data_IF_646423323869
#
_entry.id   IF_646423323869
#
_cell.length_a   1.000
_cell.length_b   1.000
_cell.length_c   1.000
_cell.angle_alpha   90.00
_cell.angle_beta   90.00
_cell.angle_gamma   90.00
#
_symmetry.space_group_name_H-M   'P 1'
#
loop_
_entity.id
_entity.type
_entity.pdbx_description
1 polymer ?
#
# COMPACT_ATOMS: atom_id res chain seq x y z
N UNK A 1 -57.90 -28.41 -32.14
CA UNK A 1 -56.43 -27.83 -32.29
C UNK A 1 -55.65 -28.01 -31.02
N UNK A 2 -55.17 -29.03 -30.43
CA UNK A 2 -54.75 -29.68 -29.26
C UNK A 2 -53.52 -30.08 -28.87
N UNK A 3 -52.52 -28.73 -28.85
CA UNK A 3 -50.85 -29.25 -29.02
C UNK A 3 -50.56 -28.12 -28.63
N UNK A 4 -50.76 -27.08 -27.74
CA UNK A 4 -49.48 -26.19 -27.19
C UNK A 4 -49.42 -25.64 -25.93
N UNK A 5 -50.32 -26.05 -24.77
CA UNK A 5 -49.86 -26.18 -23.48
C UNK A 5 -48.65 -27.09 -23.24
N UNK A 6 -48.48 -28.35 -23.20
CA UNK A 6 -47.45 -29.28 -22.93
C UNK A 6 -45.98 -28.27 -22.79
N UNK A 7 -45.76 -27.74 -23.50
CA UNK A 7 -44.31 -27.15 -23.77
C UNK A 7 -44.27 -26.55 -23.19
N UNK A 8 -45.10 -25.47 -22.45
CA UNK A 8 -44.66 -23.73 -21.46
C UNK A 8 -44.67 -24.64 -20.11
N UNK A 9 -45.62 -25.83 -20.05
CA UNK A 9 -45.37 -26.50 -18.15
C UNK A 9 -43.77 -27.19 -18.42
N UNK A 10 -43.15 -28.18 -19.19
CA UNK A 10 -41.61 -28.22 -19.00
C UNK A 10 -40.78 -27.19 -18.85
N UNK A 11 -41.02 -25.68 -19.32
CA UNK A 11 -39.97 -24.94 -19.31
C UNK A 11 -40.08 -24.15 -17.88
N UNK A 12 -40.95 -24.40 -16.85
CA UNK A 12 -41.09 -23.88 -15.86
C UNK A 12 -40.63 -24.83 -14.31
N UNK A 13 -40.65 -26.13 -15.01
CA UNK A 13 -40.02 -26.79 -13.79
C UNK A 13 -38.42 -26.90 -13.24
N UNK A 14 -38.25 -26.54 -14.73
CA UNK A 14 -36.45 -26.79 -14.45
C UNK A 14 -35.41 -25.49 -13.99
N UNK A 15 -36.22 -24.07 -13.88
CA UNK A 15 -35.95 -23.09 -13.32
C UNK A 15 -36.25 -23.15 -11.62
N UNK A 16 -36.65 -24.35 -11.09
CA UNK A 16 -36.98 -24.37 -9.49
C UNK A 16 -36.20 -24.79 -8.67
N UNK A 17 -35.09 -25.65 -9.23
CA UNK A 17 -33.72 -26.30 -8.40
C UNK A 17 -33.06 -25.42 -8.61
N UNK A 18 -32.08 -24.16 -9.13
CA UNK A 18 -30.95 -23.86 -8.95
C UNK A 18 -30.83 -22.17 -8.30
N UNK A 19 -32.09 -22.35 -7.48
CA UNK A 19 -31.85 -20.56 -7.07
C UNK A 19 -32.55 -21.44 -5.76
N UNK A 20 -31.70 -21.46 -4.55
CA UNK A 20 -31.47 -21.16 -3.07
C UNK A 20 -30.48 -22.23 -2.62
N UNK A 21 -29.37 -22.33 -2.53
CA UNK A 21 -28.24 -22.45 -1.51
C UNK A 21 -27.97 -20.76 -1.31
N UNK A 22 -28.77 -20.11 -0.43
CA UNK A 22 -28.40 -19.02 0.60
C UNK A 22 -28.51 -19.93 1.91
N UNK A 23 -27.26 -20.34 2.12
CA UNK A 23 -26.57 -20.69 3.37
C UNK A 23 -27.11 -19.61 4.19
N UNK A 24 -28.66 -19.98 4.86
CA UNK A 24 -28.42 -18.98 6.48
C UNK A 24 -26.99 -18.50 7.11
N UNK A 25 -26.76 -17.69 6.80
CA UNK A 25 -25.53 -17.21 7.39
C UNK A 25 -26.10 -16.33 8.52
N UNK A 26 -25.90 -17.71 9.29
CA UNK A 26 -26.14 -17.20 10.80
C UNK A 26 -26.05 -15.69 11.31
N UNK A 27 -27.14 -15.46 11.68
CA UNK A 27 -26.62 -13.33 12.10
C UNK A 27 -25.94 -13.05 13.07
N UNK A 28 -25.03 -14.06 13.62
CA UNK A 28 -24.23 -14.02 14.85
C UNK A 28 -22.91 -14.27 13.94
N UNK A 29 -22.56 -14.39 13.21
CA UNK A 29 -21.39 -14.66 12.25
C UNK A 29 -21.27 -13.32 11.66
N UNK A 30 -22.31 -11.74 11.96
CA UNK A 30 -21.68 -11.16 11.22
C UNK A 30 -21.81 -10.17 12.59
N UNK A 31 -19.82 -9.85 12.87
CA UNK A 31 -19.08 -8.62 13.65
C UNK A 31 -17.92 -9.53 14.05
N UNK A 32 -17.30 -10.04 13.43
CA UNK A 32 -15.89 -9.98 13.61
C UNK A 32 -15.78 -8.03 13.29
N UNK A 33 -15.52 -7.45 14.49
CA UNK A 33 -14.95 -5.97 14.60
C UNK A 33 -13.62 -5.76 13.35
N UNK A 34 -14.59 -5.57 11.97
CA UNK A 34 -13.21 -4.81 10.98
C UNK A 34 -12.27 -4.40 11.94
N UNK A 35 -11.26 -4.92 11.69
CA UNK A 35 -9.82 -4.13 12.65
C UNK A 35 -9.59 -3.25 11.37
N UNK A 36 -9.54 -1.85 12.62
CA UNK A 36 -9.57 -1.18 11.51
C UNK A 36 -8.11 -0.64 11.21
N UNK A 37 -8.11 -0.71 9.91
CA UNK A 37 -6.96 -0.99 9.51
C UNK A 37 -5.80 -0.12 9.88
N UNK A 38 -4.73 -1.08 10.39
CA UNK A 38 -3.30 -0.91 11.24
C UNK A 38 -2.37 -0.32 9.85
N UNK A 39 -1.70 0.94 10.15
CA UNK A 39 -0.73 1.18 9.08
C UNK A 39 0.49 1.19 9.86
N UNK A 40 1.32 -0.47 9.25
CA UNK A 40 2.65 -0.73 9.29
C UNK A 40 3.54 -0.63 8.20
N UNK A 41 4.89 0.07 8.86
CA UNK A 41 6.03 0.60 8.32
C UNK A 41 6.97 -0.23 8.29
N UNK A 42 8.00 -0.88 7.98
CA UNK A 42 8.93 -1.54 8.19
C UNK A 42 10.41 -0.66 8.46
N UNK A 43 11.17 -1.24 9.40
CA UNK A 43 12.50 -0.66 9.99
C UNK A 43 12.62 0.12 8.63
N UNK A 44 12.78 1.41 8.83
CA UNK A 44 14.27 1.95 8.31
C UNK A 44 15.55 1.87 8.68
N UNK A 45 15.84 2.37 7.44
CA UNK A 45 17.76 2.25 7.86
C UNK A 45 18.53 3.11 8.49
N UNK A 46 17.66 4.45 9.07
CA UNK A 46 18.15 5.39 9.87
C UNK A 46 17.81 5.30 11.13
N UNK A 47 16.52 5.04 11.30
CA UNK A 47 15.82 4.58 13.05
C UNK A 47 16.28 3.35 13.36
N UNK A 48 16.58 2.62 12.49
CA UNK A 48 16.20 1.12 12.53
C UNK A 48 14.95 0.62 13.60
N UNK A 49 13.61 1.36 13.51
CA UNK A 49 12.47 0.71 13.99
C UNK A 49 11.47 0.58 12.90
N UNK A 50 11.05 -0.68 13.37
CA UNK A 50 9.39 -0.62 12.55
C UNK A 50 8.43 0.46 13.37
N UNK A 51 7.40 0.67 12.62
CA UNK A 51 6.46 1.84 13.28
C UNK A 51 4.89 1.14 12.93
N UNK A 52 4.22 0.68 13.65
CA UNK A 52 2.56 0.61 13.46
C UNK A 52 1.51 2.17 14.15
N UNK A 53 0.79 2.67 12.74
CA UNK A 53 -0.07 3.49 13.05
C UNK A 53 -1.81 2.84 13.14
N UNK A 54 -2.16 3.65 13.90
CA UNK A 54 -3.45 2.59 14.43
C UNK A 54 -4.16 3.93 14.16
N UNK A 55 -5.43 3.98 13.01
CA UNK A 55 -6.58 4.88 13.25
C UNK A 55 -7.01 5.83 14.59
N UNK A 56 -7.23 6.65 14.62
CA UNK A 56 -7.61 7.54 15.66
C UNK A 56 -6.53 7.78 16.69
N UNK A 57 -5.04 7.54 16.37
CA UNK A 57 -3.91 8.34 16.68
C UNK A 57 -3.81 9.69 16.39
N UNK A 58 -3.63 10.40 18.24
CA UNK A 58 -3.18 12.47 17.82
C UNK A 58 -2.15 12.29 17.19
N UNK A 59 -1.94 13.66 16.44
CA UNK A 59 -0.54 13.81 15.56
C UNK A 59 1.04 13.82 16.50
N UNK A 60 0.68 14.32 17.69
CA UNK A 60 1.75 14.09 18.43
C UNK A 60 2.23 12.28 18.67
N UNK A 61 1.49 11.51 18.88
CA UNK A 61 2.08 9.90 18.71
C UNK A 61 2.63 9.77 17.60
N UNK A 62 2.25 10.21 16.46
CA UNK A 62 2.68 9.84 14.97
C UNK A 62 4.28 10.82 14.65
N UNK A 63 4.19 11.60 15.72
CA UNK A 63 5.48 13.02 15.29
C UNK A 63 6.72 12.21 16.18
N UNK A 64 6.33 11.18 17.20
CA UNK A 64 6.86 10.47 18.34
C UNK A 64 7.50 9.60 17.91
N UNK A 65 6.36 8.89 17.10
CA UNK A 65 7.03 7.59 16.39
C UNK A 65 7.88 7.42 15.22
N UNK A 66 7.42 8.69 14.45
CA UNK A 66 8.27 8.61 12.54
C UNK A 66 9.35 9.81 12.80
N UNK A 67 9.58 10.67 14.01
CA UNK A 67 10.12 11.56 13.87
C UNK A 67 9.88 12.93 13.24
N UNK A 68 10.57 13.82 13.02
CA UNK A 68 10.07 15.35 12.81
C UNK A 68 10.29 15.06 10.91
N UNK A 69 8.61 15.33 10.54
CA UNK A 69 8.29 15.30 9.12
C UNK A 69 9.40 16.37 8.08
N UNK A 70 9.51 15.57 7.13
CA UNK A 70 10.24 16.27 5.91
C UNK A 70 9.22 17.44 5.57
N UNK A 71 7.94 17.36 5.97
CA UNK A 71 6.83 18.82 5.60
C UNK A 71 5.56 18.65 6.43
N UNK A 72 5.41 19.60 6.80
CA UNK A 72 4.11 19.83 7.20
C UNK A 72 3.05 20.95 6.58
N UNK A 73 2.02 19.87 6.13
CA UNK A 73 0.74 21.53 5.39
C UNK A 73 -0.35 21.62 6.01
N UNK A 74 -0.56 22.51 6.72
CA UNK A 74 -1.71 23.17 7.39
C UNK A 74 -2.48 24.06 6.45
N UNK A 75 -4.42 23.62 6.34
CA UNK A 75 -4.88 24.95 5.75
C UNK A 75 -5.34 26.14 6.60
N UNK A 76 -4.81 27.00 6.02
CA UNK A 76 -5.07 27.75 7.19
C UNK A 76 -6.49 28.27 7.28
N UNK A 77 -7.63 27.30 6.95
CA UNK A 77 -9.09 27.87 7.01
C UNK A 77 -9.62 27.14 7.89
N UNK A 78 -9.05 26.02 8.01
CA UNK A 78 -9.74 24.62 8.76
C UNK A 78 -8.84 24.96 9.83
N UNK A 79 -7.70 24.74 10.13
CA UNK A 79 -6.67 24.74 11.06
C UNK A 79 -6.50 22.90 11.52
N UNK A 80 -7.77 22.27 11.55
CA UNK A 80 -8.24 21.17 11.71
C UNK A 80 -7.92 19.62 10.71
N UNK A 81 -7.29 20.28 9.58
CA UNK A 81 -6.66 18.92 8.52
C UNK A 81 -5.58 19.81 8.32
N UNK A 82 -4.80 19.23 8.85
CA UNK A 82 -2.71 18.55 8.52
C UNK A 82 -2.45 17.81 8.35
N UNK A 83 -1.33 17.50 7.32
CA UNK A 83 -0.67 16.48 6.40
C UNK A 83 0.71 16.97 6.96
N UNK A 84 1.39 15.44 7.14
CA UNK A 84 2.55 15.40 7.53
C UNK A 84 3.18 14.47 6.33
N UNK A 85 4.68 14.88 5.92
CA UNK A 85 4.91 14.29 4.89
C UNK A 85 6.49 13.38 5.23
N UNK A 86 6.56 12.32 4.88
CA UNK A 86 7.59 11.39 5.39
C UNK A 86 8.71 10.71 4.20
N UNK A 87 9.33 10.77 4.42
CA UNK A 87 10.11 9.92 3.13
C UNK A 87 11.26 9.15 4.32
N UNK A 88 10.94 7.46 3.79
CA UNK A 88 12.08 6.74 4.63
C UNK A 88 12.53 5.69 3.90
N UNK A 89 13.83 5.54 4.09
CA UNK A 89 14.65 4.58 3.12
C UNK A 89 14.54 3.44 3.59
N UNK A 90 14.06 2.21 2.79
CA UNK A 90 13.93 0.51 3.74
C UNK A 90 15.03 -0.30 2.67
N UNK A 91 15.77 -0.79 3.75
CA UNK A 91 16.89 -1.85 3.24
C UNK A 91 16.07 -3.02 2.82
N UNK A 92 15.33 -3.47 1.73
CA UNK A 92 14.74 -4.54 0.56
C UNK A 92 15.82 -6.09 0.67
N UNK A 93 15.42 -6.48 -0.21
CA UNK A 93 16.26 -8.28 -0.24
C UNK A 93 17.91 -8.02 -0.47
N UNK A 94 18.49 -8.76 -0.39
CA UNK A 94 19.99 -8.90 -1.36
C UNK A 94 19.44 -9.47 -2.50
N UNK A 95 20.24 -8.46 -3.44
CA UNK A 95 20.26 -8.98 -4.74
C UNK A 95 21.77 -9.37 -5.40
N UNK A 96 22.26 -10.10 -6.51
CA UNK A 96 23.55 -10.58 -6.69
C UNK A 96 23.06 -9.64 -8.30
N UNK A 97 23.49 -8.76 -8.62
CA UNK A 97 24.43 -8.52 -10.29
C UNK A 97 25.80 -8.68 -10.79
N UNK A 98 25.85 -8.51 -11.80
CA UNK A 98 27.24 -8.35 -12.49
C UNK A 98 27.29 -7.16 -13.64
N UNK A 99 28.27 -6.81 -12.96
CA UNK A 99 28.34 -5.29 -13.46
C UNK A 99 29.80 -5.31 -13.68
N UNK A 100 30.05 -4.07 -14.88
CA UNK A 100 31.29 -4.37 -15.63
C UNK A 100 32.52 -3.47 -15.14
N UNK A 101 33.31 -3.71 -14.34
CA UNK A 101 34.47 -3.06 -13.91
C UNK A 101 35.71 -2.67 -14.77
N UNK A 102 36.03 -1.30 -15.30
CA UNK A 102 36.91 -2.01 -16.55
C UNK A 102 36.49 -2.02 -17.48
N UNK A 103 37.75 -3.89 -18.23
CA UNK A 103 37.82 -4.24 -18.93
C UNK A 103 37.34 -5.94 -18.21
N UNK A 104 36.58 -5.76 -17.28
CA UNK A 104 36.34 -7.30 -16.85
C UNK A 104 34.92 -7.08 -16.22
N UNK A 105 34.14 -8.46 -16.07
CA UNK A 105 32.78 -8.73 -15.34
C UNK A 105 32.51 -8.79 -14.04
N UNK A 106 32.38 -8.26 -12.79
CA UNK A 106 32.08 -8.49 -11.69
C UNK A 106 31.01 -8.70 -11.43
N UNK A 107 31.03 -9.68 -9.99
CA UNK A 107 29.83 -9.93 -9.54
C UNK A 107 29.53 -9.68 -7.90
N UNK A 108 28.39 -8.40 -7.97
CA UNK A 108 28.24 -7.80 -6.93
C UNK A 108 26.98 -8.63 -6.25
N UNK A 109 27.22 -8.52 -4.67
CA UNK A 109 25.93 -8.60 -4.01
C UNK A 109 25.80 -7.30 -3.08
N UNK A 110 24.42 -6.67 -2.99
CA UNK A 110 24.14 -5.41 -2.30
C UNK A 110 22.43 -5.66 -2.18
N UNK A 111 21.89 -4.75 -1.06
CA UNK A 111 20.77 -4.69 -0.99
C UNK A 111 20.13 -3.71 -2.37
N UNK A 112 18.93 -4.64 -2.52
CA UNK A 112 18.04 -3.41 -3.11
C UNK A 112 17.65 -2.23 -1.81
N UNK A 113 17.45 -0.98 -2.56
CA UNK A 113 17.35 0.52 -1.69
C UNK A 113 15.81 0.73 -2.06
N UNK A 114 14.70 0.95 -1.26
CA UNK A 114 13.47 1.25 -1.40
C UNK A 114 13.23 3.13 -0.71
N UNK A 115 12.28 3.86 -1.56
CA UNK A 115 11.93 5.08 -0.49
C UNK A 115 10.49 4.70 -0.51
N UNK A 116 10.22 4.79 1.02
CA UNK A 116 8.53 5.00 0.94
C UNK A 116 7.80 6.51 1.33
N UNK A 117 7.53 7.38 0.54
CA UNK A 117 6.74 8.19 0.51
C UNK A 117 5.92 7.84 1.07
N UNK A 118 5.36 8.73 2.37
CA UNK A 118 4.42 8.30 2.71
C UNK A 118 3.68 9.84 3.58
N UNK A 119 2.38 10.18 3.46
CA UNK A 119 2.00 11.20 3.71
C UNK A 119 0.45 10.81 4.24
N UNK A 120 0.58 11.22 5.63
CA UNK A 120 -0.05 11.14 7.14
C UNK A 120 -1.44 12.69 7.19
N UNK A 121 -2.33 12.06 7.13
CA UNK A 121 -3.33 13.26 6.87
C UNK A 121 -4.58 13.39 8.12
N UNK A 122 -3.99 14.33 8.47
CA UNK A 122 -5.06 14.19 10.34
C UNK A 122 -6.73 15.12 10.04
N UNK A 123 -7.42 14.52 10.93
CA UNK A 123 -8.22 15.81 10.64
C UNK A 123 -8.85 15.63 12.33
N UNK A 124 -8.91 17.13 12.71
CA UNK A 124 -9.21 17.18 14.34
C UNK A 124 -8.58 17.01 14.92
N UNK A 125 -7.05 16.94 14.56
CA UNK A 125 -5.62 16.09 15.31
C UNK A 125 -5.97 14.63 15.22
N UNK A 126 -6.91 13.97 14.70
CA UNK A 126 -6.83 12.53 14.80
C UNK A 126 -6.48 12.25 13.24
N UNK A 127 -5.43 10.92 13.24
CA UNK A 127 -5.11 9.88 12.41
C UNK A 127 -6.26 9.67 11.37
N UNK A 128 -6.70 9.88 10.57
CA UNK A 128 -7.99 9.73 9.63
C UNK A 128 -7.28 8.97 8.24
N UNK A 129 -5.97 9.47 7.35
CA UNK A 129 -5.48 8.44 6.19
C UNK A 129 -3.93 8.59 6.35
N UNK A 130 -3.46 7.61 5.83
CA UNK A 130 -2.71 7.18 5.23
C UNK A 130 -2.19 6.84 3.83
N UNK A 131 -1.17 7.56 2.62
CA UNK A 131 -1.29 7.29 1.58
C UNK A 131 0.54 7.10 1.66
N UNK A 132 0.45 5.88 1.13
CA UNK A 132 1.92 5.69 1.16
C UNK A 132 2.48 5.18 -0.32
N UNK A 133 3.91 5.68 -1.00
CA UNK A 133 4.12 5.04 -2.07
C UNK A 133 5.56 4.60 -1.64
N UNK A 134 6.03 3.09 -2.16
CA UNK A 134 7.00 2.66 -2.34
C UNK A 134 7.76 3.15 -3.66
N UNK A 135 9.20 3.50 -3.68
CA UNK A 135 9.79 3.88 -5.22
C UNK A 135 11.32 2.94 -4.38
N UNK A 136 11.49 2.29 -5.84
CA UNK A 136 12.50 1.67 -5.91
C UNK A 136 14.15 3.07 -6.14
N UNK A 137 15.04 3.23 -5.25
CA UNK A 137 15.92 3.73 -5.14
C UNK A 137 16.59 3.67 -6.86
N UNK A 138 16.64 2.70 -7.10
CA UNK A 138 17.55 2.27 -8.63
C UNK A 138 17.20 2.99 -9.23
N UNK A 139 16.00 3.03 -9.96
CA UNK A 139 15.17 3.20 -10.84
C UNK A 139 15.21 4.92 -10.82
N UNK A 140 15.67 5.57 -10.47
CA UNK A 140 15.96 7.06 -10.12
C UNK A 140 17.46 7.50 -10.85
N UNK A 141 17.69 5.92 -11.71
CA UNK A 141 19.33 6.07 -12.61
C UNK A 141 18.45 5.89 -13.76
N UNK A 142 17.59 6.09 -14.58
CA UNK A 142 17.31 5.75 -15.71
C UNK A 142 18.55 6.69 -16.62
N UNK A 143 19.77 5.91 -16.81
CA UNK A 143 20.12 5.78 -18.67
C UNK A 143 20.82 7.05 -18.65
N UNK A 144 21.81 7.32 -18.52
CA UNK A 144 23.27 8.27 -19.46
C UNK A 144 23.90 7.09 -19.79
N UNK A 145 23.55 7.03 -20.98
CA UNK A 145 24.01 6.33 -21.92
C UNK A 145 25.91 6.32 -21.88
N UNK A 146 26.64 5.77 -21.51
CA UNK A 146 28.20 6.50 -21.86
C UNK A 146 28.69 6.62 -23.48
N UNK A 147 27.92 7.24 -24.09
CA UNK A 147 28.21 7.43 -25.22
C UNK A 147 30.06 7.65 -24.99
N UNK A 148 31.12 7.46 -26.17
CA UNK A 148 32.35 7.92 -26.15
C UNK A 148 32.40 9.58 -26.32
N UNK A 149 32.85 9.81 -25.73
CA UNK A 149 33.04 11.93 -25.78
C UNK A 149 34.34 11.31 -27.17
N UNK A 150 33.79 11.43 -28.67
CA UNK A 150 34.50 11.34 -29.92
C UNK A 150 35.30 12.59 -29.51
N UNK A 151 36.62 12.07 -29.62
CA UNK A 151 37.69 13.39 -30.15
C UNK A 151 38.09 13.70 -32.14
#
# INVERSE_FOLDING_TARGET
MKTNLARIALLLMTFATSQMAWAEADPATALAPAESPSWHFPADMVSGRSVTLQPGEGMANALEKLGKPRRQVKKKKDHENVRLDYVRKIRGPLRERVVRAGSGLMTIRDHIIYLDDISLYFKNGILHEVVTKRLRADDSSESRPFGPKGE
#
